data_IF_555865935144
#
_entry.id   IF_555865935144
#
_cell.length_a   1.000
_cell.length_b   1.000
_cell.length_c   1.000
_cell.angle_alpha   90.00
_cell.angle_beta   90.00
_cell.angle_gamma   90.00
#
_symmetry.space_group_name_H-M   'P 1'
#
loop_
_entity.id
_entity.type
_entity.pdbx_description
1 polymer ?
#
# COMPACT_ATOMS: atom_id res chain seq x y z
N UNK A 1 32.48 -13.46 6.99
CA UNK A 1 31.19 -12.91 7.71
C UNK A 1 31.59 -11.87 7.55
N UNK A 2 30.94 -10.73 6.77
CA UNK A 2 30.65 -9.29 6.96
C UNK A 2 29.66 -9.13 7.79
N UNK A 3 29.24 -8.44 8.65
CA UNK A 3 27.52 -8.15 9.12
C UNK A 3 27.36 -6.88 8.53
N UNK A 4 25.56 -7.64 7.94
CA UNK A 4 24.78 -6.49 7.15
C UNK A 4 25.01 -5.14 7.80
N UNK A 5 25.09 -3.83 7.12
CA UNK A 5 25.26 -2.46 7.44
C UNK A 5 23.59 -2.26 7.29
N UNK A 6 23.53 -0.96 7.95
CA UNK A 6 22.00 -0.04 8.23
C UNK A 6 21.56 0.29 6.64
N UNK A 7 22.76 0.84 6.03
CA UNK A 7 22.39 1.23 4.91
C UNK A 7 22.92 -0.42 3.62
N UNK A 8 23.28 -1.43 3.63
CA UNK A 8 22.90 -2.44 3.03
C UNK A 8 21.56 -2.98 2.55
N UNK A 9 21.30 -3.15 1.04
CA UNK A 9 20.00 -3.67 0.23
C UNK A 9 19.67 -4.88 1.64
N UNK A 10 18.76 -4.41 1.96
CA UNK A 10 17.63 -5.83 2.91
C UNK A 10 16.65 -6.84 1.67
N UNK A 11 15.82 -6.17 0.82
CA UNK A 11 15.22 -6.96 0.11
C UNK A 11 14.85 -5.71 -1.12
N UNK A 12 14.74 -6.60 -2.76
CA UNK A 12 14.02 -6.35 -3.50
C UNK A 12 12.38 -6.50 -3.70
N UNK A 13 12.29 -5.76 -4.18
CA UNK A 13 10.47 -6.14 -4.64
C UNK A 13 10.02 -5.78 -5.79
N UNK A 14 9.58 -6.12 -6.56
CA UNK A 14 9.39 -5.90 -8.11
C UNK A 14 7.78 -5.37 -8.28
N UNK A 15 7.61 -4.05 -8.47
CA UNK A 15 6.85 -3.43 -8.85
C UNK A 15 6.12 -3.32 -10.33
N UNK A 16 4.90 -3.03 -10.46
CA UNK A 16 5.00 -2.33 -12.33
C UNK A 16 4.97 -1.25 -12.90
N UNK A 17 5.27 -1.52 -13.91
CA UNK A 17 6.28 -0.19 -14.37
C UNK A 17 5.79 0.62 -15.63
N UNK A 18 6.20 1.91 -15.83
CA UNK A 18 5.07 2.78 -16.59
C UNK A 18 5.87 2.28 -17.90
N UNK A 19 7.09 1.90 -18.28
CA UNK A 19 7.47 1.75 -19.67
C UNK A 19 6.97 -0.14 -20.20
N UNK A 20 6.13 -0.93 -19.57
CA UNK A 20 6.32 -1.94 -19.83
C UNK A 20 6.83 -3.19 -18.85
N UNK A 21 7.75 -2.68 -18.42
CA UNK A 21 8.79 -3.58 -17.71
C UNK A 21 8.57 -3.38 -15.98
N UNK A 22 8.51 -4.00 -15.33
CA UNK A 22 8.65 -4.14 -13.76
C UNK A 22 10.02 -3.66 -13.71
N UNK A 23 9.79 -3.15 -12.54
CA UNK A 23 10.93 -2.78 -11.51
C UNK A 23 11.07 -2.98 -10.36
N UNK A 24 12.21 -3.07 -9.81
CA UNK A 24 12.74 -3.82 -8.48
C UNK A 24 13.26 -2.39 -7.48
N UNK A 25 12.08 -2.08 -6.81
CA UNK A 25 12.59 -1.06 -5.48
C UNK A 25 13.88 -2.23 -4.50
N UNK A 26 14.42 -0.79 -3.96
CA UNK A 26 15.57 -1.67 -3.44
C UNK A 26 15.61 -0.94 -2.21
N UNK A 27 15.06 -2.00 -0.96
CA UNK A 27 15.42 -1.19 0.18
C UNK A 27 15.78 -1.88 1.17
N UNK A 28 16.84 -0.48 1.98
CA UNK A 28 17.94 -0.74 3.16
C UNK A 28 17.04 -1.46 4.12
N UNK A 29 18.02 -2.18 4.89
CA UNK A 29 17.95 -2.82 6.50
C UNK A 29 16.93 -1.18 6.94
N UNK A 30 18.22 0.03 7.36
CA UNK A 30 17.20 0.91 8.07
C UNK A 30 15.95 1.26 7.99
N UNK A 31 15.53 0.93 6.70
CA UNK A 31 14.29 1.41 6.80
C UNK A 31 13.33 0.81 6.83
N UNK A 32 13.11 -1.02 6.87
CA UNK A 32 12.05 -1.25 7.81
C UNK A 32 12.71 -1.66 8.77
N UNK A 33 13.67 -1.88 9.04
CA UNK A 33 13.80 -1.63 10.65
C UNK A 33 13.67 -0.49 11.39
N UNK A 34 13.75 0.68 10.64
CA UNK A 34 13.15 1.87 11.54
C UNK A 34 11.60 1.89 11.01
N UNK A 35 10.88 1.57 10.24
CA UNK A 35 9.57 1.12 10.25
C UNK A 35 8.73 0.17 10.83
N UNK A 36 9.59 -0.88 11.58
CA UNK A 36 9.05 -2.24 11.94
C UNK A 36 9.24 -1.97 13.36
N UNK A 37 10.02 -0.71 14.18
CA UNK A 37 10.01 0.25 15.09
C UNK A 37 9.13 0.68 15.85
N UNK A 38 8.10 1.13 14.72
CA UNK A 38 6.91 2.38 15.40
C UNK A 38 5.93 1.42 16.01
N UNK A 39 5.63 1.84 17.27
CA UNK A 39 4.72 1.36 17.88
C UNK A 39 3.16 1.75 17.30
N UNK A 40 3.11 2.34 16.38
CA UNK A 40 1.79 2.71 15.70
C UNK A 40 1.26 1.67 14.72
N UNK A 41 2.51 1.27 14.26
CA UNK A 41 2.21 0.01 13.39
C UNK A 41 2.02 -1.25 13.86
N UNK A 42 3.25 -1.28 14.47
CA UNK A 42 3.37 -3.42 15.37
C UNK A 42 3.28 -2.81 16.51
N UNK A 43 1.79 -2.72 17.41
CA UNK A 43 2.00 -3.09 18.91
C UNK A 43 1.45 -4.12 19.12
N UNK A 44 2.67 -4.98 19.34
CA UNK A 44 2.73 -6.46 19.60
C UNK A 44 3.67 -6.56 20.76
N UNK A 45 3.27 -7.57 21.25
CA UNK A 45 4.30 -8.50 22.10
C UNK A 45 4.10 -9.63 22.04
N UNK A 46 4.70 -10.80 23.34
CA UNK A 46 5.16 -12.23 23.40
C UNK A 46 3.46 -12.47 23.73
N UNK A 47 2.61 -13.37 22.89
CA UNK A 47 1.39 -14.22 22.91
C UNK A 47 0.64 -13.39 21.98
N UNK A 48 0.82 -12.35 21.17
CA UNK A 48 0.87 -12.06 20.14
C UNK A 48 0.38 -13.22 19.50
N UNK A 49 -0.52 -13.07 17.88
CA UNK A 49 -0.33 -13.75 16.41
C UNK A 49 -0.81 -13.01 15.28
N UNK A 50 0.30 -12.70 14.44
CA UNK A 50 0.10 -12.31 13.17
C UNK A 50 -0.28 -13.44 12.54
N UNK A 51 -1.26 -13.20 11.48
CA UNK A 51 -1.58 -13.67 10.22
C UNK A 51 -1.11 -12.96 8.64
N UNK A 52 -0.01 -14.09 8.40
CA UNK A 52 0.37 -14.28 7.29
C UNK A 52 -0.70 -13.98 5.59
N UNK A 53 -0.70 -13.44 5.20
CA UNK A 53 -1.97 -13.29 4.47
C UNK A 53 -1.24 -12.69 3.14
N UNK A 54 -0.57 -11.98 3.00
CA UNK A 54 -0.26 -11.54 1.78
C UNK A 54 0.78 -12.30 1.11
N UNK A 55 1.11 -12.27 -0.74
CA UNK A 55 2.23 -12.84 -1.20
C UNK A 55 3.51 -12.36 -0.42
N UNK A 56 5.06 -12.95 -0.98
CA UNK A 56 5.83 -12.56 -0.60
C UNK A 56 6.40 -11.60 -1.44
N UNK A 57 5.81 -11.89 -2.59
CA UNK A 57 5.90 -10.51 -3.79
C UNK A 57 5.28 -9.03 -3.68
N UNK A 58 4.67 -9.35 -2.23
CA UNK A 58 3.88 -8.18 -1.77
C UNK A 58 5.01 -7.32 -0.91
N UNK A 59 5.06 -6.12 -0.55
CA UNK A 59 5.74 -5.49 0.72
C UNK A 59 5.15 -5.74 1.97
N UNK A 60 4.09 -5.64 2.05
CA UNK A 60 3.05 -5.66 3.53
C UNK A 60 3.87 -7.10 3.43
N UNK A 61 4.16 -8.15 3.23
CA UNK A 61 4.37 -9.21 3.80
C UNK A 61 5.57 -9.54 4.45
N UNK A 62 6.58 -8.09 4.44
CA UNK A 62 7.98 -8.23 5.31
C UNK A 62 7.42 -7.84 6.50
N UNK A 63 5.96 -6.67 6.41
CA UNK A 63 5.79 -6.12 7.63
C UNK A 63 4.95 -7.23 8.82
N UNK A 64 4.21 -8.31 8.16
CA UNK A 64 3.48 -9.59 8.78
C UNK A 64 4.50 -10.39 8.85
N UNK A 65 5.64 -10.62 8.06
CA UNK A 65 7.14 -11.62 8.71
C UNK A 65 8.02 -10.68 9.70
N UNK A 66 8.71 -9.85 9.68
CA UNK A 66 9.21 -9.08 10.09
C UNK A 66 8.64 -8.73 11.60
N UNK A 67 7.33 -7.96 11.74
CA UNK A 67 7.03 -7.05 12.19
C UNK A 67 6.45 -8.21 13.75
N UNK A 68 5.89 -9.39 13.95
CA UNK A 68 5.60 -10.29 14.89
C UNK A 68 7.05 -10.69 15.25
N UNK A 69 8.31 -11.00 14.34
CA UNK A 69 9.21 -11.87 14.87
C UNK A 69 10.24 -10.50 15.70
N UNK A 70 10.14 -9.28 15.24
CA UNK A 70 10.67 -8.34 16.37
C UNK A 70 10.32 -8.16 17.35
N UNK A 71 9.07 -8.54 17.61
CA UNK A 71 7.95 -7.93 19.00
C UNK A 71 8.00 -9.35 19.70
N UNK A 72 8.61 -10.60 19.49
CA UNK A 72 8.35 -12.23 19.71
C UNK A 72 7.42 -12.56 20.18
N UNK A 73 6.54 -11.89 18.95
CA UNK A 73 5.33 -12.66 18.72
C UNK A 73 5.33 -13.44 17.75
N UNK A 74 3.97 -14.47 17.53
CA UNK A 74 4.03 -15.83 16.81
C UNK A 74 3.12 -15.09 15.71
N UNK A 75 3.92 -15.30 14.29
CA UNK A 75 3.56 -15.49 12.71
C UNK A 75 2.91 -16.63 12.51
N UNK A 76 1.52 -17.42 12.05
CA UNK A 76 0.90 -17.85 11.65
C UNK A 76 1.02 -17.71 10.15
N UNK A 77 1.20 -18.25 8.96
CA UNK A 77 1.15 -18.92 7.65
C UNK A 77 -0.03 -19.04 7.09
N UNK A 78 -0.66 -18.29 6.24
CA UNK A 78 -1.76 -18.69 6.03
C UNK A 78 -1.75 -19.94 4.67
N UNK A 79 -2.18 -20.85 4.37
CA UNK A 79 -2.24 -21.89 3.45
C UNK A 79 -1.99 -21.64 2.00
N UNK A 80 -1.17 -21.89 0.91
CA UNK A 80 -1.05 -21.17 -0.10
C UNK A 80 -2.53 -21.72 -1.01
N UNK A 81 -3.71 -22.26 -0.62
CA UNK A 81 -4.98 -22.13 -1.37
C UNK A 81 -5.85 -21.24 -0.89
N UNK A 82 -6.54 -20.92 -2.01
CA UNK A 82 -7.19 -19.69 -1.87
C UNK A 82 -8.30 -19.41 -0.63
N UNK A 83 -7.80 -18.40 0.17
CA UNK A 83 -8.16 -18.14 1.39
C UNK A 83 -9.81 -17.89 0.87
N UNK A 84 -10.92 -18.33 1.03
CA UNK A 84 -12.31 -18.02 1.54
C UNK A 84 -12.39 -17.49 2.50
N UNK A 85 -13.76 -16.78 2.88
CA UNK A 85 -14.18 -16.16 4.13
C UNK A 85 -14.18 -17.13 5.32
N UNK A 86 -14.78 -18.23 4.58
CA UNK A 86 -14.83 -19.13 5.98
C UNK A 86 -13.99 -19.64 6.96
N UNK A 87 -12.68 -19.83 6.00
CA UNK A 87 -11.23 -20.29 5.82
C UNK A 87 -10.88 -19.36 6.83
N UNK A 88 -10.95 -17.81 6.25
CA UNK A 88 -10.32 -16.71 7.30
C UNK A 88 -10.58 -16.73 8.36
N UNK A 89 -12.01 -17.07 8.86
CA UNK A 89 -12.54 -17.72 10.29
C UNK A 89 -12.20 -18.33 10.79
N UNK A 90 -11.89 -19.45 10.14
CA UNK A 90 -11.65 -20.72 11.08
C UNK A 90 -9.73 -20.41 11.00
N UNK A 91 -9.01 -20.09 10.63
CA UNK A 91 -7.61 -19.55 10.79
C UNK A 91 -7.44 -18.79 12.05
N UNK A 92 -8.37 -17.56 11.95
CA UNK A 92 -8.32 -16.41 12.94
C UNK A 92 -8.78 -16.88 14.32
N UNK A 93 -10.10 -17.92 14.32
CA UNK A 93 -10.43 -18.52 15.45
C UNK A 93 -9.49 -19.87 16.14
N UNK A 94 -8.93 -20.64 15.19
CA UNK A 94 -8.34 -21.54 15.85
C UNK A 94 -6.53 -21.03 16.31
N UNK A 95 -6.24 -20.00 15.33
CA UNK A 95 -4.83 -19.38 16.06
C UNK A 95 -5.12 -18.45 17.06
N UNK A 96 -6.08 -18.02 17.37
CA UNK A 96 -6.50 -16.71 18.01
C UNK A 96 -5.70 -15.02 17.98
N UNK A 97 -5.67 -15.04 16.39
CA UNK A 97 -5.04 -13.97 15.34
C UNK A 97 -5.68 -13.13 16.71
N UNK A 98 -4.30 -12.27 16.78
CA UNK A 98 -4.24 -10.63 17.38
C UNK A 98 -4.44 -9.81 16.45
N UNK A 99 -3.47 -9.97 15.35
CA UNK A 99 -3.13 -8.92 14.08
C UNK A 99 -2.99 -9.69 12.52
N UNK A 100 -4.12 -8.87 12.05
CA UNK A 100 -4.05 -8.76 10.34
C UNK A 100 -4.07 -8.07 9.74
N UNK A 101 -3.58 -8.00 8.14
CA UNK A 101 -3.78 -7.30 7.16
C UNK A 101 -5.12 -7.74 6.02
N UNK A 102 -5.47 -6.97 5.74
CA UNK A 102 -6.43 -7.05 4.75
C UNK A 102 -5.87 -5.99 3.86
N UNK A 103 -6.62 -6.36 2.09
CA UNK A 103 -6.67 -4.99 0.79
C UNK A 103 -8.11 -4.83 0.94
N UNK A 104 -8.20 -3.25 0.93
CA UNK A 104 -9.73 -3.26 0.82
C UNK A 104 -10.09 -3.95 0.16
N UNK A 105 -10.46 -4.75 -0.76
CA UNK A 105 -10.78 -5.25 -1.55
C UNK A 105 -11.51 -6.63 -0.93
N UNK A 106 -10.37 -7.29 -0.18
CA UNK A 106 -10.71 -8.73 0.58
C UNK A 106 -11.27 -8.31 1.52
N UNK A 107 -11.14 -6.97 2.52
CA UNK A 107 -12.37 -6.44 3.33
C UNK A 107 -13.43 -6.61 3.09
N UNK A 108 -14.19 -5.53 2.15
CA UNK A 108 -15.41 -5.36 1.25
C UNK A 108 -15.85 -6.91 1.31
N UNK A 109 -15.16 -7.83 0.74
CA UNK A 109 -15.52 -9.20 0.80
C UNK A 109 -15.63 -10.10 1.64
N UNK A 110 -15.29 -9.79 2.46
CA UNK A 110 -15.32 -10.32 4.04
C UNK A 110 -16.61 -9.91 4.71
N UNK A 111 -16.80 -8.54 4.70
CA UNK A 111 -17.60 -7.76 5.27
C UNK A 111 -19.53 -7.61 4.33
N UNK A 112 -19.47 -7.94 3.20
CA UNK A 112 -20.67 -8.70 2.55
C UNK A 112 -20.53 -9.94 3.20
N UNK A 113 -20.03 -11.25 3.04
CA UNK A 113 -20.28 -12.58 3.03
C UNK A 113 -20.22 -12.70 4.64
N UNK A 114 -19.21 -12.75 5.58
CA UNK A 114 -19.47 -13.13 6.43
C UNK A 114 -18.39 -11.77 7.99
N UNK A 115 -18.98 -10.81 7.88
CA UNK A 115 -18.17 -9.55 9.57
C UNK A 115 -17.61 -10.59 10.40
N UNK A 116 -18.63 -11.60 10.69
CA UNK A 116 -17.66 -12.21 11.85
C UNK A 116 -16.93 -12.60 11.89
N UNK A 117 -16.17 -12.94 10.91
CA UNK A 117 -15.02 -13.60 10.33
C UNK A 117 -13.92 -12.85 10.97
N UNK A 118 -14.27 -11.63 10.93
CA UNK A 118 -13.09 -10.42 11.76
C UNK A 118 -13.09 -10.30 13.03
N UNK A 119 -13.77 -10.89 14.19
CA UNK A 119 -13.79 -10.99 15.40
C UNK A 119 -12.98 -12.02 16.22
N UNK A 120 -11.63 -11.48 16.74
CA UNK A 120 -10.47 -11.65 17.40
C UNK A 120 -9.82 -11.23 17.73
N UNK A 121 -9.17 -10.65 15.90
CA UNK A 121 -8.32 -9.66 16.16
C UNK A 121 -8.35 -8.53 17.12
N UNK A 122 -7.14 -7.68 17.38
CA UNK A 122 -7.28 -6.56 18.40
C UNK A 122 -6.80 -5.49 17.59
N UNK A 123 -6.73 -5.71 16.47
CA UNK A 123 -5.49 -4.80 15.25
C UNK A 123 -5.72 -5.18 13.80
N UNK A 124 -6.49 -4.13 13.22
CA UNK A 124 -6.53 -4.72 11.75
C UNK A 124 -5.96 -3.58 10.66
N UNK A 125 -5.05 -3.94 10.09
CA UNK A 125 -4.44 -2.66 9.18
C UNK A 125 -5.30 -3.02 7.65
N UNK A 126 -5.81 -2.39 7.09
CA UNK A 126 -6.48 -2.02 5.64
C UNK A 126 -5.88 -1.18 4.65
N UNK A 127 -5.30 -1.73 4.09
CA UNK A 127 -4.65 -0.93 2.58
C UNK A 127 -4.52 -1.44 1.32
N UNK A 128 -3.26 -1.08 0.44
CA UNK A 128 -3.47 -1.49 -0.92
C UNK A 128 -4.03 -0.54 -1.95
N UNK A 129 -5.37 -0.07 -1.57
CA UNK A 129 -6.52 0.75 -2.00
C UNK A 129 -7.07 1.50 -1.10
N UNK A 130 -7.58 2.58 -1.61
CA UNK A 130 -8.61 3.09 -0.89
C UNK A 130 -9.79 2.46 -0.12
N UNK A 131 -10.09 2.80 1.29
CA UNK A 131 -11.03 2.47 1.91
C UNK A 131 -12.47 2.85 1.62
N UNK A 132 -13.42 2.15 1.40
CA UNK A 132 -14.51 2.63 1.01
C UNK A 132 -15.25 3.50 2.42
N UNK A 133 -16.13 4.45 2.61
CA UNK A 133 -16.66 4.92 3.65
C UNK A 133 -17.68 3.60 4.25
N UNK A 134 -18.27 2.65 3.40
CA UNK A 134 -19.34 2.13 3.72
C UNK A 134 -18.62 0.78 4.20
N UNK A 135 -17.48 0.44 4.07
CA UNK A 135 -16.63 -0.55 4.49
C UNK A 135 -16.09 0.00 5.45
N UNK A 136 -15.69 0.90 6.07
CA UNK A 136 -14.76 0.86 7.48
C UNK A 136 -15.89 1.33 8.20
N UNK A 137 -17.58 2.13 7.99
CA UNK A 137 -18.71 2.12 9.02
C UNK A 137 -19.21 0.57 9.03
N UNK A 138 -19.09 -0.35 8.17
CA UNK A 138 -19.33 -1.73 8.51
C UNK A 138 -18.85 -2.21 9.34
N UNK A 139 -17.33 -2.38 9.38
CA UNK A 139 -16.06 -2.71 10.27
C UNK A 139 -16.55 -2.12 11.41
N UNK A 140 -16.52 -0.96 11.23
CA UNK A 140 -16.65 -0.25 13.04
C UNK A 140 -17.93 -0.74 13.57
N UNK A 141 -18.87 -1.55 13.00
CA UNK A 141 -20.32 -1.61 13.29
C UNK A 141 -20.25 -2.81 13.95
N UNK A 142 -19.48 -3.76 13.22
CA UNK A 142 -19.60 -5.52 13.15
C UNK A 142 -18.37 -6.03 13.48
N UNK A 143 -17.15 -5.40 13.01
CA UNK A 143 -16.21 -6.07 13.48
C UNK A 143 -15.24 -6.39 14.26
N UNK A 144 -16.17 -6.60 15.51
CA UNK A 144 -15.93 -7.03 16.43
C UNK A 144 -15.09 -6.43 17.82
N UNK A 145 -15.29 -4.96 17.71
CA UNK A 145 -14.18 -4.09 18.66
C UNK A 145 -12.36 -4.10 18.49
N UNK A 146 -12.25 -4.68 16.97
CA UNK A 146 -10.64 -4.13 16.49
C UNK A 146 -10.21 -2.84 16.02
N UNK A 147 -9.42 -2.36 16.36
CA UNK A 147 -8.68 -0.98 15.83
C UNK A 147 -8.93 -1.57 14.16
N UNK A 148 -9.39 -0.80 13.58
CA UNK A 148 -9.03 -0.77 12.21
C UNK A 148 -8.33 0.70 11.76
N UNK A 149 -6.97 -0.09 11.10
CA UNK A 149 -6.24 1.22 10.50
C UNK A 149 -6.08 1.12 9.20
N UNK A 150 -6.34 2.26 8.98
CA UNK A 150 -6.26 2.57 6.69
C UNK A 150 -4.47 3.11 7.19
N UNK A 151 -3.88 1.99 5.82
CA UNK A 151 -2.79 2.26 5.53
C UNK A 151 -2.00 2.24 4.55
N UNK A 152 -1.70 3.46 4.43
CA UNK A 152 -0.88 4.04 3.13
C UNK A 152 0.67 4.02 3.23
N UNK A 153 1.20 3.44 1.71
CA UNK A 153 2.06 3.63 1.70
C UNK A 153 2.87 3.04 0.32
N UNK A 154 3.72 4.06 -0.59
CA UNK A 154 4.04 3.13 -1.69
C UNK A 154 5.30 2.40 -1.31
N UNK A 155 5.63 1.16 -1.99
CA UNK A 155 6.81 0.32 -1.79
C UNK A 155 8.09 1.05 -2.05
N UNK A 156 8.19 2.06 -2.13
CA UNK A 156 9.41 3.07 -2.37
C UNK A 156 9.66 3.59 -1.33
N UNK A 157 8.89 3.75 -0.28
CA UNK A 157 9.12 4.08 1.21
C UNK A 157 8.78 3.24 2.12
N UNK A 158 8.65 1.92 1.84
CA UNK A 158 8.43 0.56 3.06
C UNK A 158 7.61 0.36 3.58
N UNK A 159 6.80 -0.17 2.74
CA UNK A 159 5.28 -0.48 3.27
C UNK A 159 4.36 0.85 3.95
N UNK A 160 3.85 1.17 4.88
CA UNK A 160 2.90 1.07 5.54
C UNK A 160 3.82 3.05 6.16
N UNK A 161 3.46 3.98 5.58
CA UNK A 161 4.26 4.97 5.48
C UNK A 161 3.27 6.74 6.04
N UNK A 162 2.32 6.26 5.96
CA UNK A 162 1.24 7.40 6.71
C UNK A 162 -0.39 6.26 7.06
N UNK A 163 -0.47 6.43 8.41
CA UNK A 163 -1.76 5.55 9.00
C UNK A 163 -2.84 6.53 9.47
N UNK A 164 -3.84 6.26 9.55
CA UNK A 164 -5.03 6.91 10.18
C UNK A 164 -5.52 5.34 10.89
N UNK A 165 -5.62 5.10 12.46
CA UNK A 165 -6.56 4.57 13.02
C UNK A 165 -7.81 5.07 13.12
N UNK A 166 -8.87 4.92 12.59
CA UNK A 166 -10.27 4.83 12.46
C UNK A 166 -11.25 5.02 13.10
N UNK A 167 -11.86 5.83 13.00
CA UNK A 167 -12.87 6.26 14.21
C UNK A 167 -14.39 6.68 13.34
N UNK A 168 -16.07 6.61 13.97
CA UNK A 168 -16.81 6.62 13.06
C UNK A 168 -16.44 8.41 12.74
N UNK A 169 -16.57 9.38 13.40
CA UNK A 169 -15.94 10.68 13.48
C UNK A 169 -15.00 11.09 12.17
N UNK A 170 -13.95 10.56 11.59
CA UNK A 170 -13.13 10.73 10.62
C UNK A 170 -13.75 9.84 9.08
N UNK A 171 -15.14 9.50 9.28
CA UNK A 171 -15.26 8.59 8.33
C UNK A 171 -16.66 9.82 7.25
N UNK A 172 -16.04 9.98 6.38
CA UNK A 172 -17.30 11.09 5.74
C UNK A 172 -18.14 10.75 4.21
N UNK A 173 -18.79 11.14 3.30
CA UNK A 173 -19.52 10.53 2.28
C UNK A 173 -18.19 11.47 1.27
N UNK A 174 -17.14 12.03 1.97
CA UNK A 174 -16.10 12.31 0.82
C UNK A 174 -15.09 11.07 0.97
N UNK A 175 -15.06 10.55 1.67
CA UNK A 175 -13.90 9.73 1.80
C UNK A 175 -13.43 8.95 3.62
N UNK A 176 -12.47 8.25 3.52
CA UNK A 176 -11.82 7.98 4.41
C UNK A 176 -10.53 8.59 4.19
N UNK A 177 -10.18 8.96 5.61
CA UNK A 177 -8.34 9.52 5.53
C UNK A 177 -7.57 8.92 5.10
N UNK A 178 -6.31 8.95 4.84
CA UNK A 178 -5.40 8.14 4.61
C UNK A 178 -4.26 8.09 6.41
N UNK A 179 -4.28 9.38 6.83
CA UNK A 179 -3.80 10.10 8.25
C UNK A 179 -2.89 10.67 8.10
N UNK A 180 -2.03 9.91 9.00
CA UNK A 180 -0.43 11.04 9.43
C UNK A 180 0.62 10.10 9.19
N UNK A 181 1.97 10.62 8.50
CA UNK A 181 2.99 10.04 8.82
C UNK A 181 3.43 8.97 9.73
N UNK A 182 3.99 8.07 9.65
CA UNK A 182 4.37 7.37 10.71
C UNK A 182 5.69 8.11 11.18
N UNK A 183 6.23 7.32 12.34
CA UNK A 183 7.09 8.08 13.04
C UNK A 183 8.61 7.37 11.87
N UNK A 184 9.33 8.34 12.01
CA UNK A 184 10.61 8.61 11.03
C UNK A 184 10.49 9.01 9.31
N UNK A 185 8.84 9.31 9.47
CA UNK A 185 8.11 9.48 7.84
C UNK A 185 7.83 11.40 8.10
N UNK A 186 8.07 11.60 7.17
CA UNK A 186 7.11 13.05 7.08
C UNK A 186 6.67 13.56 5.27
N UNK A 187 5.44 14.07 5.63
CA UNK A 187 4.99 14.36 4.28
C UNK A 187 4.83 15.61 3.72
N UNK A 188 5.32 15.87 2.24
CA UNK A 188 5.40 17.60 2.33
C UNK A 188 3.93 17.18 0.88
N UNK A 189 3.20 17.95 0.75
CA UNK A 189 2.38 18.51 -0.05
C UNK A 189 2.49 19.03 -0.91
N UNK A 190 2.98 19.29 -2.07
CA UNK A 190 3.51 20.18 -2.97
C UNK A 190 2.72 20.18 -4.59
N UNK A 191 3.24 21.58 -5.15
CA UNK A 191 2.52 21.88 -6.53
C UNK A 191 3.42 21.35 -7.71
N UNK A 192 3.08 22.02 -8.86
CA UNK A 192 4.18 21.29 -9.87
C UNK A 192 5.65 22.03 -9.64
N UNK A 193 5.58 22.78 -8.79
CA UNK A 193 6.87 23.80 -9.16
C UNK A 193 7.34 23.27 -7.63
N UNK A 194 7.39 22.49 -6.83
CA UNK A 194 7.79 21.88 -5.90
C UNK A 194 7.60 22.55 -4.65
N UNK A 195 6.80 23.46 -4.50
CA UNK A 195 6.27 24.55 -3.58
C UNK A 195 4.86 23.96 -2.61
N UNK A 196 5.52 23.97 -1.61
CA UNK A 196 4.21 23.23 -0.39
C UNK A 196 3.39 24.36 -0.66
N UNK A 197 1.73 23.38 -0.98
CA UNK A 197 0.17 23.96 -1.00
C UNK A 197 -0.21 24.32 0.42
N UNK A 198 -1.05 24.96 1.06
CA UNK A 198 -1.61 25.28 2.07
C UNK A 198 -2.72 24.46 2.32
N UNK A 199 -3.03 24.33 3.38
CA UNK A 199 -4.14 23.11 4.04
C UNK A 199 -5.53 23.13 3.40
N UNK A 200 -6.53 22.47 2.50
CA UNK A 200 -7.47 22.56 1.65
C UNK A 200 -7.37 22.14 0.60
N UNK A 201 -5.78 22.94 -0.09
CA UNK A 201 -5.53 22.67 -1.54
C UNK A 201 -4.89 21.45 -1.38
N UNK A 202 -5.48 21.07 -2.92
CA UNK A 202 -4.86 20.22 -3.64
C UNK A 202 -3.48 19.58 -3.96
N UNK A 203 -2.37 19.22 -3.90
CA UNK A 203 -1.38 18.67 -3.93
C UNK A 203 -0.78 16.92 -4.12
N UNK A 204 0.45 17.17 -4.78
CA UNK A 204 1.24 15.85 -5.36
C UNK A 204 1.89 15.68 -3.39
N UNK A 205 1.83 14.33 -3.17
CA UNK A 205 2.18 13.66 -2.15
C UNK A 205 3.33 13.38 -2.05
N UNK A 206 4.52 13.96 -1.62
CA UNK A 206 6.09 13.35 -1.06
C UNK A 206 6.28 13.06 0.04
N UNK A 207 7.16 11.84 -0.15
CA UNK A 207 7.13 11.33 1.45
C UNK A 207 9.07 11.18 1.76
N UNK A 208 9.11 12.06 2.94
CA UNK A 208 10.14 11.67 2.98
C UNK A 208 11.06 11.11 4.24
N UNK A 209 12.36 10.35 4.60
CA UNK A 209 12.71 10.15 5.85
C UNK A 209 13.24 8.88 6.05
N UNK A 210 13.17 8.10 7.18
CA UNK A 210 13.90 6.78 6.78
C UNK A 210 13.38 5.63 6.50
N UNK A 211 12.00 5.69 5.99
CA UNK A 211 11.65 4.61 4.99
C UNK A 211 11.41 4.90 3.74
N UNK A 212 12.49 5.72 2.61
CA UNK A 212 12.97 5.81 1.41
C UNK A 212 13.68 5.16 1.16
N UNK A 213 13.53 4.16 -0.01
CA UNK A 213 13.98 3.56 -0.33
C UNK A 213 15.40 3.71 -1.18
N UNK A 214 16.36 3.31 -1.32
CA UNK A 214 17.99 3.76 -2.39
C UNK A 214 17.15 3.97 -3.80
N UNK A 215 16.17 3.22 -4.45
CA UNK A 215 15.47 3.47 -5.66
C UNK A 215 15.55 2.11 -6.23
N UNK A 216 15.48 2.65 -7.77
CA UNK A 216 15.67 1.36 -8.48
C UNK A 216 16.32 0.51 -9.22
N UNK A 217 16.56 -0.78 -9.15
CA UNK A 217 17.55 -1.69 -9.74
C UNK A 217 17.63 -1.45 -10.79
N UNK A 218 19.35 -1.02 -11.28
CA UNK A 218 19.72 -0.94 -12.74
C UNK A 218 18.36 0.21 -13.52
N UNK A 219 18.08 1.58 -12.85
CA UNK A 219 16.98 2.77 -13.59
C UNK A 219 17.86 3.72 -12.90
N UNK A 220 18.93 4.25 -13.17
CA UNK A 220 19.14 5.03 -12.48
C UNK A 220 18.50 6.85 -12.72
N UNK A 221 18.18 6.10 -14.48
CA UNK A 221 17.44 7.78 -14.98
C UNK A 221 15.90 7.82 -14.39
N UNK A 222 14.96 6.75 -13.79
CA UNK A 222 14.15 7.11 -13.20
C UNK A 222 14.13 6.50 -11.76
N UNK A 223 15.58 6.18 -11.07
CA UNK A 223 15.47 6.24 -9.54
C UNK A 223 15.78 8.25 -9.72
N UNK A 224 16.63 9.15 -10.16
CA UNK A 224 16.66 10.33 -10.73
C UNK A 224 14.93 11.31 -10.57
N UNK A 225 14.66 10.70 -11.59
CA UNK A 225 12.88 11.31 -11.49
C UNK A 225 12.32 11.34 -10.20
N UNK A 226 12.00 10.07 -9.72
CA UNK A 226 11.00 10.45 -8.77
C UNK A 226 12.00 10.01 -7.20
N UNK A 227 13.02 10.09 -6.75
CA UNK A 227 13.79 10.15 -5.82
C UNK A 227 14.19 11.87 -5.88
N UNK A 228 13.57 12.64 -5.57
CA UNK A 228 13.97 14.00 -5.69
C UNK A 228 14.71 14.48 -4.25
N UNK A 229 15.64 15.52 -4.21
CA UNK A 229 16.08 16.50 -3.35
C UNK A 229 15.02 16.54 -1.98
N UNK A 230 15.16 16.41 -0.91
CA UNK A 230 14.36 16.54 0.65
C UNK A 230 14.53 18.02 0.52
N UNK A 231 13.70 19.04 0.76
CA UNK A 231 14.05 20.59 1.56
C UNK A 231 13.66 20.73 2.99
N UNK A 232 13.98 19.45 3.26
CA UNK A 232 13.68 19.10 4.78
C UNK A 232 14.46 18.84 5.50
N UNK A 233 15.69 18.05 4.88
CA UNK A 233 16.81 17.50 5.07
C UNK A 233 17.95 17.49 3.96
N UNK A 234 19.18 17.96 4.89
CA UNK A 234 20.37 18.33 4.35
C UNK A 234 21.34 16.94 3.70
N UNK A 235 20.97 16.74 2.10
CA UNK A 235 21.56 15.40 1.99
C UNK A 235 20.21 14.34 1.53
N UNK A 236 19.55 14.67 2.30
CA UNK A 236 18.12 13.63 2.10
C UNK A 236 17.34 13.48 0.78
N UNK A 237 16.59 12.70 0.85
CA UNK A 237 15.63 12.65 -0.56
C UNK A 237 14.48 11.87 -0.39
N UNK A 238 13.52 12.67 -0.96
CA UNK A 238 11.97 12.59 -0.47
C UNK A 238 11.54 11.25 -2.07
N UNK A 239 10.68 10.76 -1.66
CA UNK A 239 9.80 10.05 -3.02
C UNK A 239 8.77 10.84 -3.41
N UNK A 240 8.73 10.92 -4.57
CA UNK A 240 7.34 11.66 -5.20
C UNK A 240 6.49 10.33 -5.91
N UNK A 241 5.25 10.46 -5.48
CA UNK A 241 3.74 9.54 -5.25
C UNK A 241 3.95 9.27 -6.63
N UNK A 242 2.98 10.45 -7.23
CA UNK A 242 2.50 10.71 -8.47
C UNK A 242 0.83 10.55 -7.60
N UNK A 243 0.70 10.22 -6.39
CA UNK A 243 -0.56 10.43 -5.46
C UNK A 243 -1.02 11.94 -5.35
N UNK A 244 -2.31 12.25 -5.45
CA UNK A 244 -3.03 13.44 -5.02
C UNK A 244 -3.43 13.10 -3.75
N UNK A 245 -3.35 14.29 -2.94
CA UNK A 245 -3.46 14.62 -1.89
C UNK A 245 -4.61 15.72 -1.03
N UNK A 246 -4.99 15.72 -0.40
CA UNK A 246 -4.88 17.68 0.90
C UNK A 246 -5.37 17.26 2.04
N UNK A 247 -4.39 18.31 3.19
CA UNK A 247 -4.28 18.55 4.05
C UNK A 247 -5.55 18.77 4.74
N UNK A 248 -5.86 18.28 5.91
CA UNK A 248 -7.23 18.82 6.31
C UNK A 248 -6.44 19.44 7.37
N UNK A 249 -7.75 20.38 8.04
CA UNK A 249 -7.47 21.33 8.79
C UNK A 249 -7.09 20.46 10.24
N UNK A 250 -7.40 19.36 10.33
CA UNK A 250 -6.63 18.79 11.92
C UNK A 250 -5.67 17.54 11.44
N UNK A 251 -5.11 18.68 10.45
CA UNK A 251 -4.06 17.33 9.83
C UNK A 251 -3.90 16.47 9.10
N UNK A 252 -4.72 15.68 8.86
CA UNK A 252 -4.96 14.36 8.08
C UNK A 252 -4.52 14.34 6.51
N UNK A 253 -4.22 13.44 6.05
CA UNK A 253 -3.94 13.50 4.69
C UNK A 253 -5.52 13.00 4.05
N UNK A 254 -6.08 13.83 3.10
CA UNK A 254 -6.72 12.84 2.31
C UNK A 254 -6.43 12.32 1.01
N UNK A 255 -6.83 11.23 0.66
CA UNK A 255 -6.71 10.73 -0.46
C UNK A 255 -7.28 11.41 -1.81
N UNK A 256 -7.16 11.88 -2.85
CA UNK A 256 -8.41 12.32 -3.78
C UNK A 256 -7.73 11.81 -5.15
N UNK A 257 -6.75 11.37 -5.73
CA UNK A 257 -6.45 10.45 -6.35
C UNK A 257 -5.28 10.71 -7.12
N UNK A 258 -4.82 10.53 -8.42
CA UNK A 258 -3.60 10.09 -8.97
C UNK A 258 -3.16 10.93 -9.96
N UNK A 259 -1.84 11.92 -10.14
CA UNK A 259 -2.04 12.46 -11.16
C UNK A 259 -0.87 11.83 -12.25
N UNK A 260 -1.27 10.48 -12.65
CA UNK A 260 -0.37 10.06 -13.70
C UNK A 260 -2.15 9.02 -14.16
N UNK A 261 -2.07 8.04 -15.05
CA UNK A 261 -2.61 6.42 -15.06
C UNK A 261 -2.84 5.72 -14.66
N UNK A 262 -2.07 5.39 -13.39
CA UNK A 262 -1.47 4.16 -12.50
C UNK A 262 -2.98 4.00 -11.26
N UNK A 263 -3.41 2.69 -11.86
CA UNK A 263 -4.59 2.34 -10.78
C UNK A 263 -4.08 1.24 -9.81
N UNK A 264 -4.96 1.16 -8.99
CA UNK A 264 -4.53 -0.50 -8.17
C UNK A 264 -6.30 -1.04 -8.38
N UNK A 265 -5.83 -2.33 -8.76
CA UNK A 265 -7.09 -3.15 -8.90
C UNK A 265 -6.87 -4.56 -7.49
N UNK A 266 -7.75 -4.58 -6.64
CA UNK A 266 -7.39 -5.60 -5.64
C UNK A 266 -6.31 -5.55 -4.99
N UNK A 267 -5.99 -4.43 -4.90
CA UNK A 267 -4.53 -3.94 -3.91
C UNK A 267 -3.51 -4.59 -5.22
N UNK A 268 -3.54 -4.45 -6.13
CA UNK A 268 -2.13 -4.36 -7.17
C UNK A 268 -2.18 -3.26 -7.53
N UNK A 269 -0.88 -2.89 -7.48
CA UNK A 269 -0.73 -1.51 -8.34
C UNK A 269 -0.53 -1.81 -9.96
N UNK A 270 -1.27 -1.46 -10.92
CA UNK A 270 -1.25 -1.65 -12.35
C UNK A 270 -0.53 -0.27 -12.95
N UNK A 271 0.12 -0.52 -13.93
CA UNK A 271 0.24 0.35 -14.92
C UNK A 271 -0.36 0.32 -15.99
N UNK A 272 -1.46 1.30 -16.88
CA UNK A 272 -2.64 1.45 -17.68
C UNK A 272 -1.47 1.21 -18.81
N UNK A 273 -0.48 1.48 -19.38
CA UNK A 273 0.03 1.40 -19.81
C UNK A 273 0.81 0.24 -20.32
N UNK A 274 1.54 -0.37 -19.77
CA UNK A 274 1.79 -1.94 -19.71
C UNK A 274 1.11 -2.78 -20.13
N UNK A 275 -0.38 -2.41 -19.23
CA UNK A 275 -1.41 -3.34 -19.97
C UNK A 275 -1.58 -3.51 -21.35
N UNK A 276 -1.80 -2.04 -21.83
CA UNK A 276 -1.66 -1.35 -23.58
C UNK A 276 -0.80 -2.02 -24.17
N UNK A 277 0.54 -2.51 -23.62
CA UNK A 277 1.41 -2.34 -24.40
C UNK A 277 1.85 -3.76 -24.28
N UNK A 278 1.47 -4.71 -23.17
CA UNK A 278 0.75 -6.33 -23.45
C UNK A 278 0.00 -6.96 -24.23
N UNK A 279 -1.09 -5.65 -24.82
CA UNK A 279 -2.04 -6.53 -25.75
C UNK A 279 -1.90 -5.59 -26.83
N UNK A 280 -1.10 -4.93 -27.37
CA UNK A 280 -0.58 -4.40 -28.32
C UNK A 280 0.70 -5.50 -28.87
N UNK A 281 1.07 -6.07 -27.92
CA UNK A 281 2.42 -7.27 -28.60
C UNK A 281 1.64 -8.35 -29.34
N UNK A 282 0.09 -9.00 -29.32
CA UNK A 282 -0.43 -9.48 -29.79
C UNK A 282 -0.90 -9.22 -31.22
N UNK A 283 -1.04 -10.69 -32.19
CA UNK A 283 -1.02 -10.55 -33.33
C UNK A 283 -2.38 -9.72 -33.69
N UNK A 284 -2.56 -9.17 -34.56
CA UNK A 284 -3.84 -8.06 -35.44
C UNK A 284 -4.04 -7.64 -34.25
N UNK A 285 -3.53 -6.97 -33.46
CA UNK A 285 -3.71 -5.88 -32.75
C UNK A 285 -3.38 -4.47 -33.31
N UNK A 286 -4.01 -3.38 -33.54
CA UNK A 286 -2.96 -2.37 -34.17
C UNK A 286 -3.29 -1.11 -33.05
N UNK A 287 -3.79 -1.01 -31.97
CA UNK A 287 -3.76 -0.33 -30.89
C UNK A 287 -4.40 -1.00 -29.40
N UNK A 288 -4.38 -0.51 -28.71
CA UNK A 288 -5.23 -1.05 -27.35
C UNK A 288 -5.27 0.51 -26.13
N UNK A 289 -6.30 0.60 -25.19
CA UNK A 289 -6.91 1.00 -24.42
C UNK A 289 -6.90 0.45 -23.37
N UNK A 290 -6.17 0.26 -22.20
CA UNK A 290 -6.44 -0.15 -21.22
C UNK A 290 -7.43 1.08 -19.93
N UNK A 291 -8.22 0.67 -19.30
CA UNK A 291 -9.19 1.40 -18.39
C UNK A 291 -9.26 0.10 -16.77
N UNK A 292 -9.73 0.92 -15.51
CA UNK A 292 -10.06 0.47 -14.32
C UNK A 292 -11.54 1.07 -14.82
N UNK A 293 -12.38 -0.12 -14.40
CA UNK A 293 -13.66 -0.32 -14.11
C UNK A 293 -14.26 -1.28 -13.00
N UNK A 294 -14.34 -0.38 -12.01
CA UNK A 294 -14.74 -0.89 -10.42
C UNK A 294 -13.65 -1.52 -10.39
N UNK A 295 -12.93 -2.96 -9.93
CA UNK A 295 -12.44 -4.00 -9.72
C UNK A 295 -11.64 -4.74 -10.55
N UNK A 296 -12.11 -4.36 -11.72
CA UNK A 296 -11.59 -5.07 -13.45
C UNK A 296 -11.05 -4.45 -13.75
N UNK A 297 -9.89 -4.47 -14.61
CA UNK A 297 -8.87 -4.65 -16.02
C UNK A 297 -10.09 -4.79 -17.34
N UNK A 298 -10.36 -3.34 -18.26
CA UNK A 298 -10.92 -3.79 -19.42
C UNK A 298 -10.03 -2.73 -20.64
N UNK A 299 -9.64 -3.84 -21.15
CA UNK A 299 -9.10 -3.42 -22.51
C UNK A 299 -10.08 -3.23 -24.01
N UNK A 300 -9.41 -2.21 -24.01
CA UNK A 300 -10.23 -1.76 -25.46
C UNK A 300 -9.38 -2.15 -26.88
N UNK A 301 -9.48 -2.82 -27.77
CA UNK A 301 -8.66 -3.01 -28.70
C UNK A 301 -9.17 -2.51 -30.37
N UNK A 302 -8.24 -2.20 -30.83
CA UNK A 302 -8.57 -2.01 -32.53
C UNK A 302 -8.11 -2.89 -33.22
N UNK A 303 -8.53 -3.65 -34.00
CA UNK A 303 -7.83 -4.85 -34.60
C UNK A 303 -7.14 -4.10 -35.84
N UNK A 304 -5.72 -4.90 -36.28
CA UNK A 304 -5.50 -4.86 -37.56
C UNK A 304 -5.83 -4.93 -38.83
N UNK A 305 -5.67 -3.55 -39.68
CA UNK A 305 -6.09 -3.96 -40.63
C UNK A 305 -6.50 -5.23 -41.58
N UNK A 306 -7.33 -5.86 -41.95
CA UNK A 306 -7.35 -7.41 -42.34
C UNK A 306 -7.57 -8.54 -41.56
N UNK A 307 -7.61 -8.37 -40.10
CA UNK A 307 -7.80 -9.18 -38.73
C UNK A 307 -9.28 -8.85 -38.52
N UNK A 308 -9.69 -9.70 -37.93
CA UNK A 308 -10.39 -10.19 -37.10
C UNK A 308 -10.40 -10.37 -35.66
N UNK A 309 -11.25 -9.59 -35.19
CA UNK A 309 -10.82 -9.87 -33.60
C UNK A 309 -12.41 -10.99 -32.70
#
# INVERSE_FOLDING_TARGET
>A
LRWAQADDPAYVILTSGSTGRPKGVIVEHRAITGRLADPSLVDAGPGDVFLGTAPTTFDVSVYEVLGPLRRGATLELCPEELLDVAGLRSLVQRHRVTHLWLSAALLRVVLEEDPAALRGPRWLICGGEAISPAAATSFLEHGGGAQLINGYGPTEVSVFSVTCPLVPSLISADGVPIGRPVAGTHALVLDRHLTAVPPGIVGELHLGGIGVARGYLDRPGLTAERFVPDPSATGGRMYRTGDLVRVRDDGLLDFVGRADGQVKVRGHRVELGEVEAAIEALDGVASALATKRDDRLVGYVVPAPGTTV
#
